data_IF_363323420121
#
_entry.id   IF_363323420121
#
_cell.length_a   1.000
_cell.length_b   1.000
_cell.length_c   1.000
_cell.angle_alpha   90.00
_cell.angle_beta   90.00
_cell.angle_gamma   90.00
#
_symmetry.space_group_name_H-M   'P 1'
#
loop_
_entity.id
_entity.type
_entity.pdbx_description
1 polymer ?
#
# COMPACT_ATOMS: atom_id res chain seq x y z
N UNK A 1 -19.17 -9.83 -0.08
CA UNK A 1 -19.69 -8.71 0.57
C UNK A 1 -20.31 -8.21 1.89
N UNK A 2 -21.74 -8.58 1.69
CA UNK A 2 -22.57 -8.59 2.60
C UNK A 2 -22.08 -9.30 4.22
N UNK A 3 -21.63 -10.37 4.07
CA UNK A 3 -20.48 -11.29 4.83
C UNK A 3 -19.45 -10.62 5.59
N UNK A 4 -19.19 -9.61 4.96
CA UNK A 4 -18.00 -8.73 5.77
C UNK A 4 -18.51 -7.33 6.59
N UNK A 5 -19.76 -7.28 6.79
CA UNK A 5 -20.04 -6.14 7.50
C UNK A 5 -19.41 -5.01 6.84
N UNK A 6 -19.56 -4.37 5.67
CA UNK A 6 -18.74 -3.38 5.22
C UNK A 6 -19.33 -2.23 5.57
N UNK A 7 -19.00 -1.11 5.78
CA UNK A 7 -19.53 0.23 6.58
C UNK A 7 -19.27 1.40 5.38
N UNK A 8 -19.69 2.35 5.84
CA UNK A 8 -19.44 3.85 5.06
C UNK A 8 -17.86 4.15 5.88
N UNK A 9 -17.01 3.79 6.36
CA UNK A 9 -15.45 3.95 6.82
C UNK A 9 -14.54 3.14 5.99
N UNK A 10 -15.31 2.32 5.17
CA UNK A 10 -14.56 1.25 4.26
C UNK A 10 -14.33 1.75 3.20
N UNK A 11 -13.14 1.36 2.33
CA UNK A 11 -13.21 1.71 1.16
C UNK A 11 -12.78 0.47 -0.02
N UNK A 12 -13.70 0.60 -1.23
CA UNK A 12 -13.80 -0.57 -1.82
C UNK A 12 -13.07 -0.43 -3.36
N UNK A 13 -12.03 -1.17 -3.83
CA UNK A 13 -11.34 -1.15 -4.93
C UNK A 13 -11.63 -2.30 -5.49
N UNK A 14 -12.34 -2.01 -6.98
CA UNK A 14 -12.63 -2.76 -7.99
C UNK A 14 -11.95 -3.01 -8.94
N UNK A 15 -11.16 -3.83 -9.89
CA UNK A 15 -10.27 -4.33 -10.59
C UNK A 15 -10.90 -5.04 -11.88
N UNK A 16 -11.05 -4.12 -12.73
CA UNK A 16 -11.17 -5.17 -14.23
C UNK A 16 -10.67 -4.41 -15.40
N UNK A 17 -9.89 -5.77 -16.25
CA UNK A 17 -9.24 -4.55 -17.14
C UNK A 17 -10.23 -3.99 -17.92
N UNK A 18 -11.37 -4.89 -18.19
CA UNK A 18 -11.85 -4.53 -19.37
C UNK A 18 -13.43 -3.26 -19.04
N UNK A 19 -12.99 -3.45 -17.55
CA UNK A 19 -14.06 -2.09 -16.75
C UNK A 19 -15.62 -2.53 -17.21
N UNK A 20 -15.50 -3.90 -17.08
CA UNK A 20 -17.01 -4.50 -17.55
C UNK A 20 -17.94 -5.72 -16.96
N UNK A 21 -16.57 -6.25 -15.87
CA UNK A 21 -17.22 -7.51 -15.13
C UNK A 21 -18.38 -7.17 -14.15
N UNK A 22 -19.13 -8.20 -14.22
CA UNK A 22 -20.60 -8.15 -13.68
C UNK A 22 -20.51 -7.84 -12.21
N UNK A 23 -19.19 -9.29 -11.73
CA UNK A 23 -19.31 -9.01 -10.12
C UNK A 23 -18.47 -7.73 -9.85
N UNK A 24 -17.70 -7.42 -10.22
CA UNK A 24 -17.24 -5.95 -9.92
C UNK A 24 -17.69 -4.63 -9.95
N UNK A 25 -19.29 -4.43 -11.25
CA UNK A 25 -19.56 -3.95 -11.18
C UNK A 25 -20.90 -3.79 -10.10
N UNK A 26 -21.29 -4.83 -9.45
CA UNK A 26 -22.26 -5.07 -8.68
C UNK A 26 -21.55 -4.57 -7.16
N UNK A 27 -20.40 -5.02 -7.16
CA UNK A 27 -19.73 -4.65 -5.94
C UNK A 27 -19.02 -3.83 -5.55
N UNK A 28 -19.18 -2.37 -6.85
CA UNK A 28 -18.79 -0.99 -6.13
C UNK A 28 -20.11 -0.62 -6.29
N UNK A 29 -21.65 -1.29 -6.56
CA UNK A 29 -22.65 -0.40 -6.22
C UNK A 29 -22.99 -0.92 -5.24
N UNK A 30 -22.86 -1.70 -5.05
CA UNK A 30 -23.56 -2.25 -3.23
C UNK A 30 -22.59 -1.38 -2.29
N UNK A 31 -20.84 -1.10 -2.63
CA UNK A 31 -20.05 -0.32 -1.78
C UNK A 31 -20.53 1.10 -1.16
N UNK A 32 -21.07 1.85 -3.03
CA UNK A 32 -21.73 3.24 -2.98
C UNK A 32 -23.12 3.22 -2.24
N UNK A 33 -23.84 1.78 -2.27
CA UNK A 33 -24.87 1.93 -1.48
C UNK A 33 -25.03 1.91 0.20
N UNK A 34 -23.82 1.45 0.37
CA UNK A 34 -23.85 0.89 2.06
C UNK A 34 -22.70 2.46 3.11
N UNK A 35 -22.70 3.34 1.69
CA UNK A 35 -21.77 4.89 1.83
C UNK A 35 -20.30 4.88 1.89
N UNK A 36 -19.27 3.37 1.00
CA UNK A 36 -18.08 3.14 1.55
C UNK A 36 -17.66 4.11 0.34
N UNK A 37 -16.64 4.47 -0.21
CA UNK A 37 -15.69 5.11 -0.97
C UNK A 37 -15.77 4.11 -1.76
N UNK A 38 -15.79 4.12 -3.66
CA UNK A 38 -15.37 3.74 -4.02
C UNK A 38 -14.13 3.87 -4.89
N UNK A 39 -13.33 3.07 -5.74
CA UNK A 39 -12.30 3.27 -6.62
C UNK A 39 -12.23 2.00 -7.85
N UNK A 40 -12.81 2.44 -9.02
CA UNK A 40 -12.31 1.73 -10.08
C UNK A 40 -10.85 1.97 -10.87
N UNK A 41 -10.15 0.72 -10.46
CA UNK A 41 -9.04 0.54 -11.97
C UNK A 41 -9.32 -0.64 -12.91
N UNK A 42 -9.36 0.11 -13.91
CA UNK A 42 -9.46 -0.30 -15.44
C UNK A 42 -8.24 0.27 -16.43
N UNK A 43 -8.57 -0.62 -17.69
CA UNK A 43 -8.04 0.10 -18.70
C UNK A 43 -8.41 0.16 -20.03
N UNK A 44 -10.11 0.53 -19.89
CA UNK A 44 -10.94 0.76 -20.87
C UNK A 44 -11.72 2.07 -20.44
N UNK A 45 -11.23 3.24 -21.57
CA UNK A 45 -12.03 4.69 -21.41
C UNK A 45 -13.73 4.45 -21.08
N UNK A 46 -13.92 5.29 -20.50
CA UNK A 46 -15.48 5.35 -19.72
C UNK A 46 -15.99 3.50 -19.58
N UNK A 47 -15.33 3.09 -18.75
CA UNK A 47 -15.95 1.75 -18.53
C UNK A 47 -17.51 1.63 -17.18
N UNK A 48 -18.00 0.38 -17.62
CA UNK A 48 -18.76 0.30 -16.48
C UNK A 48 -18.39 0.96 -15.09
N UNK A 49 -17.42 -0.11 -14.92
CA UNK A 49 -16.51 0.23 -13.33
C UNK A 49 -16.81 1.59 -12.96
N UNK A 50 -15.93 2.71 -13.83
CA UNK A 50 -15.56 3.28 -13.95
C UNK A 50 -16.65 4.76 -13.42
N UNK A 51 -17.94 4.42 -14.59
CA UNK A 51 -19.19 4.60 -14.10
C UNK A 51 -19.48 5.22 -12.56
N UNK A 52 -19.29 3.56 -12.28
CA UNK A 52 -19.83 3.26 -10.74
C UNK A 52 -18.46 3.84 -9.53
N UNK A 53 -18.23 3.85 -9.46
CA UNK A 53 -17.27 4.33 -8.38
C UNK A 53 -17.01 6.17 -8.51
N UNK A 54 -16.18 6.91 -7.44
CA UNK A 54 -16.17 7.77 -6.96
C UNK A 54 -15.07 8.16 -7.57
N UNK A 55 -14.12 7.05 -7.60
CA UNK A 55 -12.98 7.80 -8.52
C UNK A 55 -12.14 6.27 -9.26
N UNK A 56 -12.29 6.75 -10.45
CA UNK A 56 -11.80 6.02 -11.66
C UNK A 56 -10.40 6.45 -11.94
N UNK A 57 -9.30 5.04 -12.37
CA UNK A 57 -8.19 5.16 -12.28
C UNK A 57 -8.17 4.12 -13.52
N UNK A 58 -8.01 4.92 -14.65
CA UNK A 58 -8.09 4.55 -16.01
C UNK A 58 -6.70 4.46 -16.36
N UNK A 59 -6.15 3.25 -16.76
CA UNK A 59 -4.89 3.17 -17.24
C UNK A 59 -4.95 2.38 -18.89
N UNK A 60 -4.97 3.64 -19.55
CA UNK A 60 -5.01 2.87 -20.88
C UNK A 60 -4.02 2.20 -21.96
N UNK A 61 -3.65 0.77 -21.97
CA UNK A 61 -2.37 0.35 -22.20
C UNK A 61 -2.23 0.20 -23.66
N UNK A 62 -3.37 0.10 -24.50
CA UNK A 62 -3.49 -0.41 -25.48
C UNK A 62 -3.72 -1.88 -26.23
N UNK A 63 -3.56 -2.60 -27.08
CA UNK A 63 -3.74 -3.53 -27.17
C UNK A 63 -2.04 -4.83 -26.90
N UNK A 64 -3.26 -5.95 -26.23
CA UNK A 64 -2.16 -6.76 -25.84
C UNK A 64 -1.65 -7.45 -26.90
N UNK A 65 -0.29 -8.03 -26.15
CA UNK A 65 0.19 -9.03 -27.30
C UNK A 65 -0.21 -10.30 -27.92
N UNK A 66 -1.09 -11.40 -27.12
CA UNK A 66 -2.36 -12.04 -27.36
C UNK A 66 -3.61 -11.57 -27.01
N UNK A 67 -4.19 -10.73 -28.08
CA UNK A 67 -5.83 -10.56 -28.48
C UNK A 67 -6.75 -11.08 -27.11
N UNK A 68 -7.03 -10.48 -26.31
CA UNK A 68 -8.62 -10.88 -25.28
C UNK A 68 -7.56 -11.32 -24.04
N UNK A 69 -6.29 -11.75 -23.70
CA UNK A 69 -5.57 -11.78 -22.60
C UNK A 69 -5.31 -10.22 -21.77
N UNK A 70 -5.71 -10.48 -20.97
CA UNK A 70 -4.58 -9.00 -20.25
C UNK A 70 -4.17 -8.98 -19.04
N UNK A 71 -3.37 -9.91 -19.18
CA UNK A 71 -2.44 -10.27 -18.38
C UNK A 71 -1.11 -9.76 -18.30
N UNK A 72 -0.55 -9.58 -19.22
CA UNK A 72 0.66 -8.25 -19.21
C UNK A 72 1.00 -6.94 -19.34
N UNK A 73 0.14 -6.38 -20.01
CA UNK A 73 0.44 -4.85 -20.05
C UNK A 73 -0.58 -4.11 -19.22
N UNK A 74 -2.21 -4.59 -18.82
CA UNK A 74 -3.00 -4.28 -18.48
C UNK A 74 -2.78 -4.48 -16.77
N UNK A 75 -2.92 -6.40 -16.79
CA UNK A 75 -2.55 -6.52 -15.04
C UNK A 75 -0.99 -5.87 -15.21
N UNK A 76 -0.10 -5.86 -15.38
CA UNK A 76 1.23 -5.12 -14.76
C UNK A 76 0.53 -3.58 -14.57
N UNK A 77 -0.25 -2.82 -15.54
CA UNK A 77 -0.56 -1.40 -15.12
C UNK A 77 -1.35 -1.49 -13.40
N UNK A 78 -2.47 -2.37 -13.70
CA UNK A 78 -2.95 -2.46 -12.62
C UNK A 78 -2.85 -3.01 -11.35
N UNK A 79 -1.70 -3.80 -11.41
CA UNK A 79 -1.09 -4.43 -10.15
C UNK A 79 0.48 -3.13 -9.63
N UNK A 80 0.83 -1.91 -10.62
CA UNK A 80 1.54 -0.92 -10.09
C UNK A 80 0.54 -0.13 -9.51
N UNK A 81 -0.82 0.42 -10.07
CA UNK A 81 -1.64 1.64 -9.43
C UNK A 81 -1.92 0.54 -7.58
N UNK A 82 -2.51 -0.89 -7.73
CA UNK A 82 -2.71 -0.99 -6.64
C UNK A 82 -1.56 -0.98 -5.56
N UNK A 83 -0.39 -1.05 -6.08
CA UNK A 83 0.74 -0.83 -5.46
C UNK A 83 1.10 0.29 -4.91
N UNK A 84 0.98 1.10 -5.74
CA UNK A 84 0.74 2.45 -5.43
C UNK A 84 0.02 3.13 -4.69
N UNK A 85 -1.49 3.15 -4.40
CA UNK A 85 -2.83 2.62 -3.30
C UNK A 85 -1.84 2.48 -2.01
N UNK A 86 -1.83 1.03 -1.83
CA UNK A 86 -1.40 0.48 -0.47
C UNK A 86 -0.04 1.53 -0.41
N UNK A 87 0.79 1.63 -1.02
CA UNK A 87 1.89 2.04 -0.95
C UNK A 87 2.20 3.67 0.24
N UNK A 88 1.25 4.46 -1.05
CA UNK A 88 0.83 5.76 -0.45
C UNK A 88 -0.36 5.80 0.63
N UNK A 89 -1.11 4.48 0.78
CA UNK A 89 -1.73 4.54 2.62
C UNK A 89 -0.71 4.03 3.32
N UNK A 90 -0.10 3.40 3.33
CA UNK A 90 1.28 3.37 4.47
C UNK A 90 2.27 4.45 4.93
N UNK A 91 2.66 5.09 3.91
CA UNK A 91 3.33 6.66 4.00
C UNK A 91 2.93 6.99 4.58
N UNK A 92 1.42 7.74 4.47
CA UNK A 92 0.66 8.69 4.83
C UNK A 92 -0.14 8.54 6.32
N UNK A 93 0.06 6.87 7.02
CA UNK A 93 -0.04 5.73 8.35
C UNK A 93 0.92 6.24 8.99
N UNK A 94 2.54 6.91 8.82
CA UNK A 94 3.85 7.17 9.32
C UNK A 94 4.81 5.71 9.12
N UNK A 95 4.02 4.67 8.06
CA UNK A 95 5.03 4.05 8.16
C UNK A 95 5.53 3.72 7.55
N UNK A 96 6.18 4.81 7.09
CA UNK A 96 7.99 5.08 6.69
C UNK A 96 9.00 6.11 6.79
N UNK A 97 9.76 6.19 7.04
CA UNK A 97 10.93 7.13 7.78
C UNK A 97 12.22 7.38 6.54
N UNK A 98 11.53 9.11 5.71
CA UNK A 98 12.33 8.94 4.36
C UNK A 98 12.24 8.17 3.00
N UNK A 99 13.25 6.81 3.18
CA UNK A 99 12.66 5.72 1.98
C UNK A 99 13.10 4.50 2.74
N UNK A 100 12.85 4.67 3.89
CA UNK A 100 12.59 3.19 5.15
C UNK A 100 11.31 2.62 5.51
N UNK A 101 11.09 2.10 4.98
CA UNK A 101 9.94 0.96 5.64
C UNK A 101 9.98 0.65 7.28
N UNK A 102 9.72 1.57 8.59
CA UNK A 102 9.82 1.28 9.26
C UNK A 102 9.32 0.35 10.36
N UNK A 103 8.19 -0.22 9.46
CA UNK A 103 6.99 -1.17 10.00
C UNK A 103 7.48 -2.83 9.87
N UNK A 104 8.51 -2.76 9.84
CA UNK A 104 8.60 -4.45 9.73
C UNK A 104 8.61 -5.35 10.79
N UNK A 105 7.64 -6.19 10.52
CA UNK A 105 7.59 -7.55 11.36
C UNK A 105 8.87 -8.38 11.26
N UNK A 106 9.25 -8.58 12.56
CA UNK A 106 10.55 -9.38 12.88
C UNK A 106 10.00 -10.84 12.91
N UNK A 107 9.43 -11.76 11.44
CA UNK A 107 8.88 -13.13 11.58
C UNK A 107 10.43 -13.79 11.08
N UNK A 108 11.48 -13.52 10.95
CA UNK A 108 12.54 -14.23 10.56
C UNK A 108 13.39 -13.87 10.44
N UNK A 109 15.09 -14.18 10.84
CA UNK A 109 16.52 -13.69 10.85
C UNK A 109 16.85 -13.36 10.00
N UNK A 110 15.77 -12.99 8.31
CA UNK A 110 16.87 -11.79 7.56
C UNK A 110 16.15 -10.86 8.13
N UNK A 111 14.63 -10.76 8.39
CA UNK A 111 13.93 -9.50 8.63
C UNK A 111 14.83 -8.81 9.77
N UNK A 112 14.49 -9.17 11.02
CA UNK A 112 15.50 -8.80 12.12
C UNK A 112 16.59 -8.28 11.71
N UNK A 113 17.56 -8.48 10.78
CA UNK A 113 18.25 -8.08 10.39
C UNK A 113 18.53 -6.73 9.60
N UNK A 114 17.16 -6.96 8.84
CA UNK A 114 16.66 -5.92 7.93
C UNK A 114 16.14 -4.98 8.82
N UNK A 115 15.76 -5.23 10.06
CA UNK A 115 14.82 -4.17 10.50
C UNK A 115 16.31 -3.19 11.96
N UNK A 116 17.14 -4.05 12.01
CA UNK A 116 18.74 -3.16 12.42
C UNK A 116 19.38 -2.63 11.27
N UNK A 117 19.19 -2.82 10.81
CA UNK A 117 19.88 -1.80 9.36
C UNK A 117 19.14 -1.05 9.09
N UNK A 118 17.92 -0.76 9.36
CA UNK A 118 17.13 0.34 9.31
C UNK A 118 16.98 1.24 10.30
N UNK A 119 16.96 0.74 11.57
CA UNK A 119 17.66 1.52 12.53
C UNK A 119 19.11 2.20 12.77
N UNK A 120 20.12 1.78 12.10
CA UNK A 120 21.17 1.99 11.92
C UNK A 120 21.16 3.41 10.73
N UNK A 121 20.56 3.19 9.61
CA UNK A 121 20.47 3.85 8.77
C UNK A 121 19.42 5.00 8.93
N UNK A 122 18.52 4.89 9.76
CA UNK A 122 17.57 6.08 9.91
C UNK A 122 18.50 7.25 11.56
N UNK A 123 19.16 6.69 12.23
CA UNK A 123 19.74 7.19 13.50
C UNK A 123 21.38 7.03 13.33
N UNK A 124 21.81 6.42 12.84
CA UNK A 124 23.27 6.17 12.72
C UNK A 124 24.14 5.85 13.64
N UNK A 125 23.69 5.32 14.21
CA UNK A 125 23.48 4.28 15.58
C UNK A 125 24.65 2.87 15.41
N UNK A 126 25.22 2.65 16.50
CA UNK A 126 26.21 1.11 16.33
C UNK A 126 25.31 0.32 16.12
N UNK A 127 25.84 -0.89 15.87
CA UNK A 127 25.13 -2.25 15.15
C UNK A 127 24.91 -2.77 16.60
N UNK A 128 25.11 -2.66 17.96
CA UNK A 128 25.41 -3.18 19.34
C UNK A 128 23.79 -2.51 20.01
N UNK A 129 23.94 -0.92 20.05
CA UNK A 129 22.92 0.00 19.89
C UNK A 129 21.13 -0.38 19.31
N UNK A 130 21.07 -0.73 18.36
CA UNK A 130 20.20 -1.19 17.28
C UNK A 130 19.98 -2.66 17.79
N UNK A 131 20.85 -3.40 18.23
CA UNK A 131 20.47 -4.60 18.84
C UNK A 131 19.59 -4.47 19.82
N UNK A 132 20.01 -3.46 20.96
CA UNK A 132 19.39 -3.50 22.34
C UNK A 132 17.99 -2.54 22.28
N UNK A 133 18.22 -1.61 20.94
CA UNK A 133 16.82 -0.89 21.01
C UNK A 133 16.08 -1.60 20.33
N UNK A 134 16.11 -2.80 19.26
CA UNK A 134 15.29 -3.62 18.70
C UNK A 134 14.33 -4.64 19.76
N UNK A 135 15.47 -5.15 20.83
CA UNK A 135 15.19 -5.90 21.65
C UNK A 135 13.97 -5.77 23.07
N UNK A 136 13.68 -4.25 23.21
CA UNK A 136 13.14 -3.62 23.74
C UNK A 136 11.69 -2.99 22.89
N UNK A 137 11.45 -3.23 21.39
CA UNK A 137 10.47 -3.53 20.83
C UNK A 137 10.03 -4.28 20.48
N UNK A 138 9.02 -5.29 21.24
CA UNK A 138 7.54 -5.75 21.34
C UNK A 138 6.67 -5.02 20.35
N UNK A 139 6.43 -5.11 18.90
CA UNK A 139 5.21 -5.08 18.64
C UNK A 139 3.88 -3.60 19.67
N UNK A 140 4.14 -2.64 18.04
CA UNK A 140 2.90 -1.59 18.48
C UNK A 140 3.24 -1.00 16.83
N UNK A 141 1.80 0.07 16.66
CA UNK A 141 1.88 0.66 15.46
C UNK A 141 1.78 1.85 15.19
N UNK A 142 3.52 2.39 16.29
CA UNK A 142 3.76 4.00 16.47
C UNK A 142 5.66 3.28 16.10
N UNK A 143 5.65 5.17 15.70
CA UNK A 143 7.17 5.37 15.99
C UNK A 143 7.53 4.35 17.28
N UNK A 144 8.41 3.84 17.46
CA UNK A 144 9.23 3.74 18.58
C UNK A 144 9.63 4.94 19.73
N UNK A 145 9.07 5.10 20.55
CA UNK A 145 9.53 6.38 21.31
C UNK A 145 11.48 5.76 22.03
N UNK A 146 11.77 4.40 22.06
CA UNK A 146 13.04 3.91 21.98
C UNK A 146 14.10 4.43 21.05
N UNK A 147 13.61 4.78 19.96
CA UNK A 147 14.27 5.76 18.60
C UNK A 147 15.10 7.06 19.43
N UNK A 148 14.15 7.65 20.29
CA UNK A 148 14.68 9.16 20.82
C UNK A 148 16.15 8.57 21.78
N UNK A 149 16.01 7.85 22.23
CA UNK A 149 17.29 7.18 22.97
C UNK A 149 18.42 6.77 22.24
N UNK A 150 18.42 6.42 20.85
CA UNK A 150 19.62 6.03 20.17
C UNK A 150 19.66 7.75 19.14
N UNK A 151 19.53 8.98 19.26
CA UNK A 151 19.59 10.04 18.89
C UNK A 151 20.37 10.84 19.81
N UNK A 152 21.89 11.48 19.49
CA UNK A 152 22.47 12.39 19.99
C UNK A 152 21.98 13.20 18.86
N UNK A 153 21.95 13.04 17.69
CA UNK A 153 21.00 13.94 16.52
C UNK A 153 20.56 13.03 15.22
N UNK A 154 19.33 13.45 15.20
CA UNK A 154 18.71 13.09 13.76
C UNK A 154 19.44 13.51 12.45
N UNK A 155 19.92 12.33 12.47
CA UNK A 155 20.44 12.79 10.65
C UNK A 155 19.53 13.39 9.31
N UNK A 156 20.00 14.65 8.99
CA UNK A 156 18.95 15.25 8.12
C UNK A 156 19.05 14.51 7.03
N UNK A 157 17.87 14.33 6.34
CA UNK A 157 17.34 13.79 5.34
C UNK A 157 18.24 14.06 3.92
N UNK A 158 18.73 13.54 3.53
CA UNK A 158 19.98 13.67 2.47
C UNK A 158 18.86 13.92 1.11
N UNK A 159 18.62 15.72 0.62
CA UNK A 159 17.69 15.85 -0.35
C UNK A 159 18.74 15.17 -1.33
N UNK A 160 17.76 14.17 -2.62
CA UNK A 160 18.73 13.85 -3.47
C UNK A 160 18.15 15.29 -5.00
#
# INVERSE_FOLDING_TARGET
>A
MIDKNLTADDVVVGLSASGRTPYVVGGLTYAASVGAATIAIDCSPHSAIGRCADIDLCAVVGPEVVTGSTRMKAGTAQKMIANMLSTGAMIRLGKVYGNLMVDVKSSNQKLEERARRIVMTATGCSRQEAIEASGKVRAGPRRPSSWSSCTSRPAKPKTA
#
